data_IF_012682408779
#
_entry.id   IF_012682408779
#
_cell.length_a   1.000
_cell.length_b   1.000
_cell.length_c   1.000
_cell.angle_alpha   90.00
_cell.angle_beta   90.00
_cell.angle_gamma   90.00
#
_symmetry.space_group_name_H-M   'P 1'
#
loop_
_entity.id
_entity.type
_entity.pdbx_description
1 polymer ?
#
# COMPACT_ATOMS: atom_id res chain seq x y z
N UNK A 1 -84.72 30.94 1.52
CA UNK A 1 -83.16 29.65 1.85
C UNK A 1 -82.15 29.46 0.80
N UNK A 2 -80.92 30.09 1.13
CA UNK A 2 -79.58 30.01 1.05
C UNK A 2 -79.55 30.43 -0.97
N UNK A 3 -78.90 31.47 -1.26
CA UNK A 3 -77.74 32.12 -1.61
C UNK A 3 -77.15 31.61 -2.41
N UNK A 4 -76.44 32.22 -4.01
CA UNK A 4 -75.58 32.25 -4.76
C UNK A 4 -75.42 33.52 -5.28
N UNK A 5 -74.39 33.97 -5.38
CA UNK A 5 -73.97 35.36 -6.36
C UNK A 5 -72.37 35.32 -6.69
N UNK A 6 -72.86 34.50 -8.05
CA UNK A 6 -71.42 34.88 -8.79
C UNK A 6 -70.96 36.50 -9.05
N UNK A 7 -69.33 36.36 -8.70
CA UNK A 7 -69.28 37.48 -9.35
C UNK A 7 -67.60 37.16 -9.82
N UNK A 8 -67.20 37.35 -11.10
CA UNK A 8 -65.90 37.94 -12.19
C UNK A 8 -64.71 38.30 -11.31
N UNK A 9 -63.51 37.91 -11.56
CA UNK A 9 -62.12 38.60 -12.58
C UNK A 9 -61.12 37.89 -12.46
N UNK A 10 -60.65 37.93 -13.70
CA UNK A 10 -58.91 37.86 -14.02
C UNK A 10 -58.40 36.51 -13.15
N UNK A 11 -57.95 36.08 -14.53
CA UNK A 11 -56.44 35.28 -14.59
C UNK A 11 -55.35 36.03 -14.53
N UNK A 12 -54.05 36.30 -13.76
CA UNK A 12 -53.33 36.20 -13.81
C UNK A 12 -51.96 34.93 -13.40
N UNK A 13 -51.21 34.68 -14.00
CA UNK A 13 -50.20 33.72 -14.08
C UNK A 13 -48.95 33.91 -13.12
N UNK A 14 -48.65 32.78 -12.03
CA UNK A 14 -47.41 32.90 -11.42
C UNK A 14 -46.81 31.24 -11.97
N UNK A 15 -45.84 31.32 -12.79
CA UNK A 15 -45.11 30.07 -12.95
C UNK A 15 -43.99 30.12 -11.74
N UNK A 16 -43.59 28.76 -11.23
CA UNK A 16 -42.81 28.47 -10.05
C UNK A 16 -41.59 27.84 -10.62
N UNK A 17 -40.94 28.47 -10.94
CA UNK A 17 -39.56 27.99 -11.39
C UNK A 17 -38.89 27.34 -10.27
N UNK A 18 -38.69 26.44 -9.55
CA UNK A 18 -37.75 26.25 -7.94
C UNK A 18 -36.66 25.97 -9.40
N UNK A 19 -35.89 26.86 -8.86
CA UNK A 19 -34.33 27.48 -9.59
C UNK A 19 -33.54 25.72 -8.34
N UNK A 20 -33.31 25.23 -8.51
CA UNK A 20 -32.14 24.14 -8.25
C UNK A 20 -30.48 25.05 -8.35
N UNK A 21 -30.54 25.68 -7.50
CA UNK A 21 -28.95 26.34 -7.09
C UNK A 21 -28.03 25.21 -7.01
N UNK A 22 -27.60 24.29 -8.05
CA UNK A 22 -26.30 23.81 -7.60
C UNK A 22 -25.53 24.14 -7.50
N UNK A 23 -25.10 24.50 -6.20
CA UNK A 23 -23.98 25.24 -5.55
C UNK A 23 -22.40 24.55 -6.58
N UNK A 24 -22.11 24.30 -7.53
CA UNK A 24 -20.44 24.65 -7.64
C UNK A 24 -19.69 24.86 -6.67
N UNK A 25 -19.15 23.96 -5.89
CA UNK A 25 -18.16 23.95 -4.70
C UNK A 25 -16.93 24.26 -5.77
N UNK A 26 -16.44 25.30 -6.35
CA UNK A 26 -15.36 25.50 -7.14
C UNK A 26 -14.30 25.67 -6.50
N UNK A 27 -13.64 24.28 -6.66
CA UNK A 27 -11.82 24.44 -5.51
C UNK A 27 -11.58 25.54 -5.37
N UNK A 28 -11.42 26.38 -4.34
CA UNK A 28 -11.19 27.69 -3.89
C UNK A 28 -9.11 27.36 -3.20
N UNK A 29 -9.11 26.60 -2.66
CA UNK A 29 -8.03 26.14 -1.53
C UNK A 29 -6.98 25.84 -2.65
N UNK A 30 -5.66 26.20 -2.77
CA UNK A 30 -4.35 25.34 -3.17
C UNK A 30 -3.37 24.10 -1.77
N UNK A 31 -4.38 24.57 -0.73
CA UNK A 31 -3.62 24.38 0.56
C UNK A 31 -4.23 24.10 1.65
N UNK A 32 -4.60 23.00 2.33
CA UNK A 32 -5.11 22.92 3.42
C UNK A 32 -4.49 22.10 4.64
N UNK A 33 -5.19 22.13 5.52
CA UNK A 33 -4.15 21.69 6.70
C UNK A 33 -5.40 20.73 7.44
N UNK A 34 -4.80 19.11 8.15
CA UNK A 34 -5.98 18.23 8.70
C UNK A 34 -4.97 18.26 9.91
N UNK A 35 -6.33 17.80 11.15
CA UNK A 35 -5.90 17.49 12.26
C UNK A 35 -5.25 16.01 12.74
N UNK A 36 -4.45 15.02 12.36
CA UNK A 36 -4.78 13.57 12.14
C UNK A 36 -4.28 13.20 13.88
N UNK A 37 -4.61 11.41 14.00
CA UNK A 37 -5.10 11.36 15.14
C UNK A 37 -3.74 11.05 15.96
N UNK A 38 -3.25 11.62 17.56
CA UNK A 38 -1.94 12.03 17.91
C UNK A 38 -1.44 10.20 17.67
N UNK A 39 0.06 10.26 18.15
CA UNK A 39 1.18 9.27 18.01
C UNK A 39 1.16 8.90 19.30
N UNK A 40 1.33 7.55 19.45
CA UNK A 40 1.88 7.06 21.08
C UNK A 40 3.62 6.96 21.10
N UNK A 41 4.07 6.87 21.69
CA UNK A 41 5.83 6.93 21.60
C UNK A 41 6.55 6.48 22.52
N UNK A 42 7.38 5.71 22.32
CA UNK A 42 8.14 4.83 22.56
C UNK A 42 9.61 5.08 22.95
N UNK A 43 10.16 6.06 23.97
CA UNK A 43 11.53 6.81 23.91
C UNK A 43 11.87 7.59 23.51
N UNK A 44 10.98 8.02 22.92
CA UNK A 44 10.82 9.38 21.90
C UNK A 44 10.44 10.69 23.56
N UNK A 45 11.26 11.87 23.33
CA UNK A 45 10.63 13.22 23.94
C UNK A 45 9.43 14.24 23.00
N UNK A 46 9.79 13.98 21.61
CA UNK A 46 8.76 14.68 20.77
C UNK A 46 8.40 13.73 19.53
N UNK A 47 6.67 13.56 19.45
CA UNK A 47 6.65 13.08 18.23
C UNK A 47 6.31 13.95 16.52
N UNK A 48 5.56 12.93 15.93
CA UNK A 48 5.94 13.87 14.60
C UNK A 48 4.40 15.14 15.03
N UNK A 49 4.37 16.15 14.09
CA UNK A 49 3.16 17.23 13.89
C UNK A 49 1.72 16.43 13.53
N UNK A 50 1.07 16.57 14.86
CA UNK A 50 -0.78 16.47 14.51
C UNK A 50 -1.55 17.52 13.63
N UNK A 51 -0.53 18.49 13.31
CA UNK A 51 -1.71 19.61 11.97
C UNK A 51 -0.69 19.21 11.01
N UNK A 52 -1.00 18.49 9.93
CA UNK A 52 -0.74 18.29 8.89
C UNK A 52 -0.66 19.12 7.22
N UNK A 53 -0.22 19.19 6.97
CA UNK A 53 -0.68 20.50 5.17
C UNK A 53 -0.33 19.70 4.35
N UNK A 54 -1.57 19.91 3.16
CA UNK A 54 -1.08 19.26 2.34
C UNK A 54 -1.42 20.68 1.03
N UNK A 55 -0.98 20.26 0.05
CA UNK A 55 -1.28 21.01 -1.26
C UNK A 55 -2.50 20.57 -2.00
N UNK A 56 -3.18 20.92 -3.03
CA UNK A 56 -4.22 20.27 -3.86
C UNK A 56 -3.33 19.41 -4.77
N UNK A 57 -2.46 19.16 -5.38
CA UNK A 57 -1.55 18.44 -6.46
C UNK A 57 -1.15 17.02 -5.22
N UNK A 58 -0.45 17.26 -4.09
CA UNK A 58 -0.61 16.46 -3.00
C UNK A 58 -1.68 15.33 -3.22
N UNK A 59 -2.74 16.13 -2.87
CA UNK A 59 -4.14 15.24 -2.05
C UNK A 59 -4.58 14.93 -3.67
N UNK A 60 -4.56 15.06 -4.86
CA UNK A 60 -5.24 14.64 -6.13
C UNK A 60 -3.94 13.20 -6.52
N UNK A 61 -3.01 13.47 -6.30
CA UNK A 61 -2.06 12.43 -6.01
C UNK A 61 -2.69 11.27 -5.03
N UNK A 62 -2.16 11.23 -4.21
CA UNK A 62 -2.36 10.64 -3.14
C UNK A 62 -3.75 9.65 -3.62
N UNK A 63 -4.89 10.34 -3.74
CA UNK A 63 -6.08 10.19 -4.09
C UNK A 63 -6.02 8.93 -5.04
N UNK A 64 -4.92 9.58 -6.27
CA UNK A 64 -5.33 8.86 -7.65
C UNK A 64 -4.49 7.30 -6.93
N UNK A 65 -3.07 7.54 -6.48
CA UNK A 65 -2.94 6.16 -6.18
C UNK A 65 -3.24 5.32 -5.12
N UNK A 66 -3.88 5.81 -4.29
CA UNK A 66 -4.64 4.71 -3.47
C UNK A 66 -5.79 4.45 -4.10
N UNK A 67 -6.33 5.02 -4.88
CA UNK A 67 -7.38 4.31 -6.00
C UNK A 67 -7.29 3.50 -6.61
N UNK A 68 -6.23 3.92 -7.16
CA UNK A 68 -5.41 2.84 -8.46
C UNK A 68 -4.98 1.32 -7.77
N UNK A 69 -4.74 1.42 -6.66
CA UNK A 69 -4.49 0.13 -5.70
C UNK A 69 -5.40 -0.17 -5.59
N UNK A 70 -6.61 0.18 -5.06
CA UNK A 70 -7.61 -0.53 -4.69
C UNK A 70 -8.39 -1.13 -6.31
N UNK A 71 -8.35 -0.65 -7.16
CA UNK A 71 -8.82 -1.25 -8.75
C UNK A 71 -8.15 -2.46 -8.95
N UNK A 72 -6.76 -1.81 -8.71
CA UNK A 72 -5.95 -3.01 -9.48
C UNK A 72 -6.54 -4.39 -8.62
N UNK A 73 -5.90 -4.26 -6.95
CA UNK A 73 -6.11 -5.52 -5.91
C UNK A 73 -7.94 -5.84 -6.21
N UNK A 74 -9.02 -5.10 -6.84
CA UNK A 74 -9.97 -5.63 -6.76
C UNK A 74 -9.76 -6.71 -8.14
N UNK A 75 -9.73 -5.86 -9.18
CA UNK A 75 -8.98 -6.73 -10.57
C UNK A 75 -8.21 -7.89 -10.15
N UNK A 76 -7.16 -7.91 -9.91
CA UNK A 76 -6.12 -9.28 -9.24
C UNK A 76 -7.40 -10.34 -8.92
N UNK A 77 -7.98 -9.72 -7.67
CA UNK A 77 -9.17 -10.61 -7.14
C UNK A 77 -10.41 -11.46 -8.10
N UNK A 78 -10.44 -10.57 -9.41
CA UNK A 78 -11.57 -10.89 -10.25
C UNK A 78 -10.80 -12.23 -11.12
N UNK A 79 -9.47 -11.72 -11.43
CA UNK A 79 -8.42 -12.41 -12.41
C UNK A 79 -7.96 -14.12 -11.50
N UNK A 80 -7.91 -14.12 -10.09
CA UNK A 80 -7.73 -15.23 -9.56
C UNK A 80 -9.35 -15.90 -9.57
N UNK A 81 -10.18 -15.46 -9.33
CA UNK A 81 -12.02 -16.33 -9.35
C UNK A 81 -11.91 -16.62 -10.42
N UNK A 82 -11.15 -16.06 -11.79
CA UNK A 82 -11.37 -16.62 -13.19
C UNK A 82 -10.19 -17.79 -13.45
N UNK A 83 -9.55 -17.52 -12.65
CA UNK A 83 -8.35 -19.23 -12.90
C UNK A 83 -7.39 -18.93 -13.59
N UNK A 84 -7.21 -17.37 -14.07
CA UNK A 84 -6.27 -16.74 -15.00
C UNK A 84 -5.00 -16.53 -13.87
N UNK A 85 -5.08 -15.92 -12.99
CA UNK A 85 -4.58 -15.95 -11.38
C UNK A 85 -4.31 -17.30 -10.80
N UNK A 86 -2.98 -18.16 -10.61
CA UNK A 86 -2.43 -18.90 -9.83
C UNK A 86 -1.67 -19.02 -8.36
N UNK A 87 -1.53 -19.66 -7.63
CA UNK A 87 -1.27 -20.24 -6.71
C UNK A 87 -1.05 -19.15 -5.50
N UNK A 88 -0.38 -18.37 -5.21
CA UNK A 88 -0.69 -17.47 -3.95
C UNK A 88 -1.25 -15.66 -4.67
N UNK A 89 -1.84 -15.16 -4.07
CA UNK A 89 -2.37 -13.82 -4.25
C UNK A 89 -2.56 -13.35 -3.10
N UNK A 90 -2.20 -12.63 -2.68
CA UNK A 90 -2.01 -11.31 -0.98
C UNK A 90 -3.07 -9.86 -1.53
N UNK A 91 -4.20 -9.57 -1.86
CA UNK A 91 -4.39 -8.15 -1.24
C UNK A 91 -4.61 -7.34 -0.95
N UNK A 92 -3.89 -6.26 -0.79
CA UNK A 92 -3.63 -5.09 -0.30
C UNK A 92 -4.45 -4.55 0.32
N UNK A 93 -6.15 -4.45 -0.40
CA UNK A 93 -6.85 -3.45 0.03
C UNK A 93 -7.27 -3.33 1.16
N UNK A 94 -7.60 -1.96 1.66
CA UNK A 94 -7.95 -1.66 3.12
C UNK A 94 -6.26 -1.36 3.81
N UNK A 95 -5.51 -1.51 3.14
CA UNK A 95 -3.78 -0.99 3.59
C UNK A 95 -3.30 0.35 2.75
N UNK A 96 -4.34 1.03 1.59
CA UNK A 96 -3.63 1.73 0.48
C UNK A 96 -3.15 3.34 1.48
N UNK A 97 -3.27 3.99 2.55
CA UNK A 97 -2.85 4.54 3.43
C UNK A 97 -0.89 4.47 3.66
N UNK A 98 -0.97 3.17 3.95
CA UNK A 98 0.52 2.90 3.73
C UNK A 98 1.49 2.95 3.51
N UNK A 99 1.21 2.33 2.18
CA UNK A 99 2.21 2.34 1.23
C UNK A 99 2.37 3.77 0.47
N UNK A 100 1.23 4.12 0.62
CA UNK A 100 1.29 5.77 -0.34
C UNK A 100 1.54 7.05 1.00
N UNK A 101 1.24 6.58 1.87
CA UNK A 101 1.90 7.59 2.59
C UNK A 101 2.98 7.67 3.08
N UNK A 102 3.75 6.19 3.04
CA UNK A 102 5.30 6.14 3.44
C UNK A 102 5.98 6.88 2.27
N UNK A 103 5.52 6.22 1.03
CA UNK A 103 5.93 6.57 -0.80
C UNK A 103 6.02 8.10 -0.52
N UNK A 104 4.81 9.08 0.01
CA UNK A 104 5.14 10.40 -0.02
C UNK A 104 6.16 10.93 0.63
N UNK A 105 6.63 10.46 1.60
CA UNK A 105 7.65 11.27 2.35
C UNK A 105 9.20 10.49 2.95
N UNK A 106 9.33 10.04 1.16
CA UNK A 106 10.76 9.27 1.19
C UNK A 106 11.07 9.64 -0.33
N UNK A 107 12.22 9.45 -0.59
CA UNK A 107 12.74 9.96 -2.03
C UNK A 107 12.64 8.59 -2.88
N UNK A 108 12.69 8.88 -4.87
CA UNK A 108 13.47 7.32 -5.21
C UNK A 108 14.69 6.52 -4.91
N UNK A 109 15.55 7.50 -4.33
CA UNK A 109 16.88 6.92 -3.93
C UNK A 109 16.64 6.32 -2.48
N UNK A 110 16.19 6.43 -1.93
CA UNK A 110 14.96 5.70 -0.30
C UNK A 110 14.70 4.33 -0.59
N UNK A 111 15.43 3.10 0.07
CA UNK A 111 14.85 2.05 -0.53
C UNK A 111 13.71 1.65 0.35
N UNK A 112 13.01 0.31 0.21
CA UNK A 112 11.88 -0.19 0.13
C UNK A 112 12.38 -1.24 0.14
N UNK A 113 11.65 -2.53 1.42
CA UNK A 113 11.42 -4.08 1.42
C UNK A 113 10.40 -4.43 2.14
N UNK A 114 9.55 -5.26 1.45
CA UNK A 114 8.31 -6.00 2.37
C UNK A 114 7.84 -7.77 2.23
N UNK A 115 7.06 -7.74 2.95
CA UNK A 115 6.98 -9.66 2.43
C UNK A 115 6.25 -9.84 1.51
N UNK A 116 5.06 -10.54 1.42
CA UNK A 116 4.30 -11.14 -0.03
C UNK A 116 3.00 -10.33 -0.39
N UNK A 117 2.71 -9.35 -0.01
CA UNK A 117 1.39 -8.73 0.37
C UNK A 117 2.07 -7.06 -0.26
N UNK A 118 2.52 -7.31 -1.49
CA UNK A 118 3.42 -6.51 -2.20
C UNK A 118 2.87 -5.66 -3.35
N UNK A 119 1.60 -5.69 -3.78
CA UNK A 119 1.47 -5.39 -5.45
C UNK A 119 1.35 -3.54 -5.19
N UNK A 120 0.54 -2.75 -3.88
CA UNK A 120 0.52 -1.93 -4.10
C UNK A 120 2.21 -1.19 -3.91
N UNK A 121 2.63 -1.69 -3.04
CA UNK A 121 4.45 -0.87 -2.87
C UNK A 121 4.73 -1.68 -4.24
N UNK A 122 5.01 -2.34 -4.92
CA UNK A 122 5.38 -2.77 -6.01
C UNK A 122 4.77 -1.51 -7.50
N UNK A 123 3.57 -1.42 -7.10
CA UNK A 123 3.30 -0.46 -8.39
C UNK A 123 3.81 1.10 -7.46
N UNK A 124 3.70 1.63 -6.26
CA UNK A 124 4.28 2.84 -5.98
C UNK A 124 5.69 3.45 -6.48
N UNK A 125 6.09 2.26 -5.92
CA UNK A 125 7.48 1.88 -6.34
C UNK A 125 8.01 2.28 -7.92
N UNK A 126 7.21 2.08 -9.26
CA UNK A 126 7.65 2.67 -10.10
C UNK A 126 6.88 1.69 -11.14
N UNK A 127 6.34 0.21 -10.44
CA UNK A 127 6.27 -0.89 -11.68
C UNK A 127 4.80 -0.07 -12.72
N UNK A 128 4.37 0.01 -13.70
CA UNK A 128 3.02 0.43 -14.63
C UNK A 128 2.06 -0.53 -13.59
N UNK A 129 0.76 -0.31 -13.57
CA UNK A 129 -0.86 -1.69 -13.02
C UNK A 129 -0.19 -2.65 -14.15
N UNK A 130 -0.16 -2.56 -15.52
CA UNK A 130 -0.02 -3.48 -16.22
C UNK A 130 0.92 -4.64 -15.97
N UNK A 131 2.25 -4.10 -15.77
CA UNK A 131 3.35 -4.95 -15.37
C UNK A 131 3.31 -5.74 -14.02
N UNK A 132 2.37 -5.26 -13.11
CA UNK A 132 1.95 -5.78 -11.71
C UNK A 132 0.93 -6.69 -11.91
N UNK A 133 0.25 -7.25 -12.58
CA UNK A 133 -0.86 -7.47 -13.38
C UNK A 133 -0.04 -8.56 -14.52
N UNK A 134 0.55 -8.18 -15.37
CA UNK A 134 1.25 -9.22 -15.88
C UNK A 134 2.19 -10.64 -15.39
N UNK A 135 3.02 -10.03 -14.10
CA UNK A 135 3.40 -10.89 -13.40
C UNK A 135 2.43 -11.55 -12.49
N UNK A 136 1.05 -11.34 -12.46
CA UNK A 136 0.21 -11.63 -11.82
C UNK A 136 -0.23 -13.03 -12.34
N UNK A 137 -0.30 -12.62 -13.95
CA UNK A 137 -0.90 -13.45 -14.93
C UNK A 137 0.11 -14.33 -15.28
N UNK A 138 1.11 -14.48 -14.73
CA UNK A 138 2.25 -15.34 -15.58
C UNK A 138 2.96 -15.00 -16.63
N UNK A 139 2.73 -13.41 -17.34
CA UNK A 139 3.15 -13.29 -18.69
C UNK A 139 4.75 -12.85 -18.75
N UNK A 140 5.64 -12.90 -19.92
CA UNK A 140 6.80 -12.65 -19.66
C UNK A 140 7.06 -11.22 -19.69
N UNK A 141 5.81 -10.33 -19.88
CA UNK A 141 5.78 -8.89 -19.84
C UNK A 141 5.67 -7.95 -18.33
N UNK A 142 5.82 -9.36 -17.35
CA UNK A 142 5.54 -9.31 -16.08
C UNK A 142 6.51 -8.51 -15.73
N UNK A 143 6.97 -7.64 -14.33
CA UNK A 143 7.73 -7.09 -13.95
C UNK A 143 9.11 -7.78 -13.57
N UNK A 144 9.08 -9.12 -13.41
CA UNK A 144 10.06 -10.26 -13.08
C UNK A 144 9.70 -11.75 -14.19
N UNK A 145 9.00 -10.84 -15.15
CA UNK A 145 8.82 -11.82 -16.92
C UNK A 145 8.49 -13.36 -16.17
N UNK A 146 7.17 -12.78 -15.83
CA UNK A 146 6.40 -14.33 -14.95
C UNK A 146 6.98 -15.22 -14.60
N UNK A 147 8.09 -15.09 -13.74
CA UNK A 147 9.10 -16.02 -13.12
C UNK A 147 8.73 -15.86 -11.67
N UNK A 148 8.45 -14.56 -10.95
CA UNK A 148 8.47 -14.13 -9.51
C UNK A 148 6.93 -14.73 -9.04
N UNK A 149 5.99 -13.95 -9.91
CA UNK A 149 4.47 -14.74 -9.63
C UNK A 149 3.91 -13.37 -8.18
N UNK A 150 3.02 -13.11 -7.66
CA UNK A 150 2.18 -12.36 -6.65
C UNK A 150 3.23 -11.93 -5.68
N UNK A 151 4.09 -12.72 -4.82
CA UNK A 151 5.04 -12.73 -4.22
C UNK A 151 6.20 -12.39 -4.15
N UNK A 152 6.91 -11.84 -5.23
CA UNK A 152 8.47 -12.07 -6.10
C UNK A 152 8.21 -10.73 -7.08
N UNK A 153 7.68 -9.87 -7.07
CA UNK A 153 8.15 -8.27 -7.50
C UNK A 153 9.37 -7.35 -6.99
N UNK A 154 10.35 -7.04 -7.97
CA UNK A 154 11.38 -6.16 -7.44
C UNK A 154 11.46 -4.64 -8.69
N UNK A 155 12.12 -3.84 -8.22
CA UNK A 155 11.91 -2.66 -8.72
C UNK A 155 13.12 -2.00 -8.22
N UNK A 156 14.05 -0.48 -8.95
CA UNK A 156 14.83 -0.20 -8.36
C UNK A 156 14.26 0.54 -7.21
N UNK A 157 15.14 0.63 -5.92
CA UNK A 157 15.23 0.57 -4.22
C UNK A 157 13.91 -0.05 -4.02
N UNK A 158 13.55 -0.45 -4.59
CA UNK A 158 12.14 -1.65 -3.36
C UNK A 158 13.14 -3.14 -3.74
N UNK A 159 13.22 -3.94 -2.82
CA UNK A 159 14.00 -4.95 -2.73
C UNK A 159 12.61 -6.07 -2.47
N UNK A 160 11.23 -5.79 -3.09
CA UNK A 160 10.68 -7.19 -3.64
C UNK A 160 9.66 -7.43 -2.50
N UNK A 161 8.95 -8.22 -2.75
CA UNK A 161 8.02 -9.33 -1.80
C UNK A 161 9.00 -10.09 -1.61
N UNK A 162 8.78 -10.20 -0.23
CA UNK A 162 9.24 -11.99 0.13
C UNK A 162 8.47 -12.71 0.95
N UNK A 163 8.57 -13.86 0.41
CA UNK A 163 7.77 -15.14 1.00
C UNK A 163 7.98 -15.27 1.95
N UNK A 164 8.98 -15.76 2.69
CA UNK A 164 9.31 -15.98 4.12
C UNK A 164 9.16 -14.89 5.12
N UNK A 165 8.00 -15.31 6.11
CA UNK A 165 7.93 -14.65 7.04
C UNK A 165 9.30 -13.98 8.18
N UNK A 166 9.64 -12.72 8.24
CA UNK A 166 10.67 -11.60 8.53
C UNK A 166 11.73 -11.87 8.14
N UNK A 167 12.28 -12.84 7.22
CA UNK A 167 13.21 -12.77 6.44
C UNK A 167 13.79 -11.56 5.69
N UNK A 168 12.83 -10.82 5.39
CA UNK A 168 13.31 -9.32 4.69
C UNK A 168 13.67 -8.43 5.76
N UNK A 169 13.62 -8.71 7.03
CA UNK A 169 13.70 -7.21 8.16
C UNK A 169 15.41 -6.85 8.26
N UNK A 170 16.45 -8.35 8.13
CA UNK A 170 17.56 -8.38 7.99
C UNK A 170 17.88 -8.17 6.94
N UNK A 171 17.47 -8.36 6.00
CA UNK A 171 17.73 -8.01 4.55
C UNK A 171 17.53 -6.06 4.61
N UNK A 172 16.45 -5.57 5.07
CA UNK A 172 16.12 -4.26 5.40
C UNK A 172 17.38 -3.99 5.52
N UNK A 173 18.19 -3.63 7.07
CA UNK A 173 18.56 -3.54 7.92
C UNK A 173 20.01 -3.52 7.06
N UNK A 174 20.38 -4.75 6.46
CA UNK A 174 21.88 -4.84 5.33
C UNK A 174 21.64 -3.99 3.82
N UNK A 175 20.40 -3.08 3.85
CA UNK A 175 20.21 -2.49 3.02
C UNK A 175 20.23 -1.03 3.52
N UNK A 176 20.16 -0.49 4.86
CA UNK A 176 20.08 0.63 5.76
C UNK A 176 21.66 0.89 5.82
N UNK A 177 22.34 -0.60 6.21
CA UNK A 177 23.85 -0.64 6.19
C UNK A 177 24.87 0.00 5.13
N UNK A 178 24.47 -0.94 3.61
CA UNK A 178 24.77 -0.40 2.39
C UNK A 178 24.67 1.23 2.36
N UNK A 179 23.36 1.78 2.57
CA UNK A 179 23.16 3.43 2.73
C UNK A 179 24.24 3.85 3.19
N UNK A 180 24.36 3.85 4.68
CA UNK A 180 25.22 4.41 5.69
C UNK A 180 26.67 3.98 5.50
N UNK A 181 27.06 2.93 4.83
CA UNK A 181 28.42 2.62 4.46
C UNK A 181 29.00 3.97 3.11
N UNK A 182 27.81 3.87 2.02
CA UNK A 182 27.84 4.71 1.11
C UNK A 182 28.09 6.23 1.26
N UNK A 183 26.83 6.55 2.77
CA UNK A 183 27.25 8.00 3.21
C UNK A 183 25.98 8.88 1.97
N UNK A 184 25.12 8.47 1.31
CA UNK A 184 24.35 8.71 0.15
C UNK A 184 23.10 9.66 1.10
N UNK A 185 23.02 9.00 2.63
CA UNK A 185 21.71 10.07 2.93
C UNK A 185 20.32 9.77 2.89
N UNK A 186 20.63 8.21 2.28
CA UNK A 186 19.25 7.51 2.30
C UNK A 186 18.87 6.38 3.31
N UNK A 187 17.74 5.96 3.39
CA UNK A 187 17.15 5.34 4.46
C UNK A 187 17.00 3.95 3.88
N UNK A 188 16.31 3.20 4.75
CA UNK A 188 15.66 1.57 4.06
C UNK A 188 14.34 1.32 5.15
N UNK A 189 13.10 1.58 4.60
CA UNK A 189 11.96 1.28 5.24
C UNK A 189 12.16 -0.39 4.74
N UNK A 190 11.70 -1.09 6.00
CA UNK A 190 11.90 -2.42 6.70
C UNK A 190 10.39 -2.51 6.63
N UNK A 191 9.51 -3.46 6.26
CA UNK A 191 8.16 -3.85 6.48
C UNK A 191 7.86 -5.29 6.59
N UNK A 192 7.27 -5.43 7.74
CA UNK A 192 6.82 -6.96 8.16
C UNK A 192 5.31 -6.65 9.09
N UNK A 193 4.63 -7.97 9.24
CA UNK A 193 3.41 -8.01 9.92
C UNK A 193 3.79 -8.25 11.34
N UNK A 194 2.32 -8.14 11.62
CA UNK A 194 1.90 -8.49 13.22
C UNK A 194 2.69 -9.93 13.50
N UNK A 195 1.85 -10.56 12.34
CA UNK A 195 2.19 -12.42 12.68
C UNK A 195 3.95 -12.32 12.68
N UNK A 196 4.37 -11.79 11.97
CA UNK A 196 6.09 -11.99 11.72
C UNK A 196 6.45 -10.63 13.05
N UNK A 197 6.24 -9.88 13.80
CA UNK A 197 7.05 -9.63 14.78
C UNK A 197 7.24 -10.12 15.78
N UNK A 198 6.64 -11.87 15.81
CA UNK A 198 7.52 -12.59 16.36
C UNK A 198 8.42 -13.27 15.83
N UNK A 199 9.12 -13.13 15.02
CA UNK A 199 10.08 -14.03 14.33
C UNK A 199 11.37 -13.54 15.20
N UNK A 200 12.68 -14.19 15.47
CA UNK A 200 13.58 -14.29 16.37
C UNK A 200 13.93 -13.14 15.86
N UNK A 201 14.85 -13.14 14.31
CA UNK A 201 15.64 -12.40 13.36
C UNK A 201 15.36 -10.90 13.56
N UNK A 202 14.13 -10.80 13.96
CA UNK A 202 13.63 -9.07 14.14
C UNK A 202 14.26 -8.48 14.81
N UNK A 203 14.32 -9.32 15.98
CA UNK A 203 15.17 -8.76 17.55
C UNK A 203 16.49 -8.86 17.15
N UNK A 204 16.97 -9.88 16.65
CA UNK A 204 18.83 -9.81 16.39
C UNK A 204 18.73 -8.76 14.86
N UNK A 205 17.98 -8.20 13.98
CA UNK A 205 18.30 -7.00 13.44
C UNK A 205 18.13 -5.45 14.25
N UNK A 206 16.88 -5.76 14.84
CA UNK A 206 16.77 -4.77 15.76
C UNK A 206 18.26 -4.41 16.71
N UNK A 207 18.66 -5.18 16.83
CA UNK A 207 20.05 -5.18 18.16
C UNK A 207 21.15 -4.46 17.02
N UNK A 208 21.76 -5.21 15.70
CA UNK A 208 22.51 -4.81 15.24
C UNK A 208 22.37 -3.27 14.67
N UNK A 209 20.99 -2.97 14.37
CA UNK A 209 20.74 -1.89 13.40
C UNK A 209 20.87 -1.00 14.59
N UNK A 210 20.52 -0.97 16.00
CA UNK A 210 21.08 -0.12 16.99
C UNK A 210 22.13 0.26 17.12
N UNK A 211 22.74 -1.11 17.39
CA UNK A 211 24.78 -1.18 17.51
C UNK A 211 25.54 -0.43 16.76
N UNK A 212 25.22 -0.31 15.28
CA UNK A 212 25.71 0.88 14.55
C UNK A 212 25.03 1.92 13.89
N UNK A 213 24.01 2.08 14.13
CA UNK A 213 23.06 3.36 14.09
C UNK A 213 22.51 3.33 12.89
N UNK A 214 22.06 2.63 12.15
CA UNK A 214 21.69 2.34 10.66
C UNK A 214 20.67 2.81 10.29
N UNK A 215 20.68 3.86 9.12
CA UNK A 215 19.42 4.52 8.26
C UNK A 215 18.11 3.67 8.18
N UNK A 216 17.75 2.61 8.96
CA UNK A 216 16.52 1.97 8.92
C UNK A 216 15.32 2.28 9.75
N UNK A 217 14.41 2.34 9.10
CA UNK A 217 12.85 2.42 9.19
C UNK A 217 12.45 1.21 10.00
N UNK A 218 11.65 0.42 10.77
CA UNK A 218 11.23 -1.07 11.08
C UNK A 218 9.64 -0.51 10.90
N UNK A 219 8.57 -1.10 10.25
CA UNK A 219 7.44 -1.02 10.09
C UNK A 219 6.84 -2.38 10.23
N UNK A 220 5.55 -2.20 11.61
CA UNK A 220 4.83 -2.83 11.76
C UNK A 220 3.26 -2.80 10.87
N UNK A 221 3.43 -3.64 9.84
CA UNK A 221 1.82 -3.12 9.63
C UNK A 221 0.95 -3.94 10.23
N UNK A 222 0.26 -3.29 11.17
CA UNK A 222 -0.43 -4.46 12.10
C UNK A 222 -1.93 -4.27 11.26
N UNK A 223 -2.28 -4.99 11.03
CA UNK A 223 -3.62 -5.34 9.88
C UNK A 223 -4.77 -6.17 11.34
N UNK A 224 -4.03 -6.80 12.22
CA UNK A 224 -4.80 -7.11 13.65
C UNK A 224 -4.80 -8.97 13.50
N UNK A 225 -4.24 -9.42 12.08
CA UNK A 225 -4.37 -11.07 12.06
C UNK A 225 -3.11 -11.36 11.65
N UNK A 226 -2.62 -12.52 11.69
CA UNK A 226 -1.35 -13.13 11.90
C UNK A 226 -1.84 -14.73 10.70
N UNK A 227 -2.05 -14.18 9.60
CA UNK A 227 -2.83 -15.48 8.94
C UNK A 227 -4.24 -15.49 9.07
N UNK A 228 -4.95 -16.25 10.39
CA UNK A 228 -5.90 -16.58 10.93
C UNK A 228 -6.38 -16.14 12.59
N UNK A 229 -4.55 -15.97 13.00
CA UNK A 229 -4.29 -15.68 14.31
C UNK A 229 -4.22 -14.37 14.70
N UNK A 230 -5.27 -14.12 15.47
CA UNK A 230 -5.14 -12.42 15.78
C UNK A 230 -4.45 -12.56 16.93
N UNK A 231 -3.93 -10.99 16.67
CA UNK A 231 -2.67 -10.08 17.47
C UNK A 231 -2.62 -10.94 18.80
N UNK A 232 -3.83 -11.04 19.78
CA UNK A 232 -3.68 -10.49 21.05
C UNK A 232 -3.29 -12.41 21.11
N UNK A 233 -3.75 -13.14 20.28
CA UNK A 233 -3.00 -14.79 20.25
C UNK A 233 -2.00 -14.83 20.10
N UNK A 234 -1.21 -13.98 18.95
CA UNK A 234 0.07 -14.47 18.82
C UNK A 234 1.07 -13.83 19.76
N UNK A 235 0.74 -12.53 20.15
CA UNK A 235 1.92 -11.40 20.66
C UNK A 235 1.62 -11.64 22.26
N UNK A 236 2.21 -11.64 23.37
CA UNK A 236 1.99 -11.53 24.81
C UNK A 236 2.19 -10.11 25.07
N UNK A 237 2.25 -9.35 23.95
CA UNK A 237 2.06 -7.84 23.79
C UNK A 237 2.00 -7.41 22.65
N UNK A 238 0.76 -6.56 22.31
CA UNK A 238 0.33 -6.14 21.28
C UNK A 238 0.54 -4.77 20.60
N UNK A 239 1.39 -3.77 21.81
CA UNK A 239 1.70 -2.53 21.48
C UNK A 239 3.77 -2.70 20.26
N UNK A 240 3.19 -3.02 19.38
CA UNK A 240 4.15 -3.81 18.29
C UNK A 240 5.31 -2.08 18.43
N UNK A 241 4.71 -1.15 18.37
CA UNK A 241 6.17 -0.24 18.06
C UNK A 241 7.24 0.02 19.47
N UNK A 242 6.52 -1.07 20.35
CA UNK A 242 7.70 -1.07 21.79
C UNK A 242 8.91 -2.10 21.44
N UNK A 243 8.40 -2.70 20.32
CA UNK A 243 8.88 -4.69 20.61
C UNK A 243 10.62 -4.41 20.14
N UNK A 244 10.14 -3.02 19.99
CA UNK A 244 12.26 -2.71 20.23
C UNK A 244 13.29 -2.65 20.97
N UNK A 245 12.17 -2.61 22.50
CA UNK A 245 12.84 -2.24 23.32
C UNK A 245 13.77 -1.01 23.63
N UNK A 246 15.10 -1.23 23.70
CA UNK A 246 15.82 0.22 23.38
C UNK A 246 15.58 0.95 22.27
N UNK A 247 15.28 0.34 20.73
CA UNK A 247 14.95 1.00 19.72
C UNK A 247 13.72 1.63 20.26
N UNK A 248 13.90 3.35 19.64
CA UNK A 248 12.56 4.09 20.02
C UNK A 248 11.74 4.11 18.98
N UNK A 249 10.40 4.41 19.15
CA UNK A 249 9.00 4.12 18.29
C UNK A 249 8.08 4.69 18.46
N UNK A 250 7.18 4.42 17.76
CA UNK A 250 5.61 5.38 17.27
C UNK A 250 4.30 4.51 16.36
N UNK A 251 3.18 4.74 17.60
CA UNK A 251 2.00 4.31 16.96
C UNK A 251 1.43 4.85 15.84
N UNK A 252 0.68 4.96 14.90
CA UNK A 252 0.42 5.84 13.90
C UNK A 252 -1.07 5.11 13.21
N UNK A 253 -1.90 5.77 13.03
CA UNK A 253 -3.32 5.64 12.67
C UNK A 253 -3.06 5.26 11.13
N UNK A 254 -3.11 3.81 10.68
CA UNK A 254 -2.21 3.50 9.21
C UNK A 254 -3.64 3.56 8.39
N UNK A 255 -4.70 4.00 8.82
CA UNK A 255 -5.73 4.39 7.72
C UNK A 255 -6.08 5.77 7.44
N UNK A 256 -5.31 6.59 7.82
CA UNK A 256 -4.82 7.75 8.05
C UNK A 256 -3.80 8.23 7.07
N UNK A 257 -3.82 8.54 5.72
CA UNK A 257 -2.72 8.97 4.94
C UNK A 257 -1.95 10.04 5.07
N UNK A 258 -2.09 11.28 5.66
CA UNK A 258 -1.37 12.27 6.22
C UNK A 258 -0.75 12.41 7.91
N UNK A 259 -1.43 11.14 7.97
CA UNK A 259 -0.84 10.35 9.77
C UNK A 259 0.61 9.59 9.08
N UNK A 260 0.08 8.60 8.38
CA UNK A 260 1.55 7.52 7.93
C UNK A 260 2.39 8.51 6.82
N UNK A 261 2.21 9.81 6.29
CA UNK A 261 3.01 10.56 5.46
C UNK A 261 3.97 11.46 6.87
N UNK A 262 3.15 11.79 7.25
CA UNK A 262 4.06 12.25 8.37
C UNK A 262 4.98 11.82 9.47
N UNK A 263 4.20 10.54 10.21
CA UNK A 263 5.18 9.54 10.72
C UNK A 263 6.60 9.76 10.09
N UNK A 264 6.15 9.39 8.43
CA UNK A 264 7.30 8.28 7.96
C UNK A 264 8.44 9.79 7.45
N UNK A 265 8.04 11.36 7.56
CA UNK A 265 9.31 12.25 7.21
C UNK A 265 9.60 12.06 8.48
N UNK A 266 8.72 12.50 9.72
CA UNK A 266 9.52 12.51 10.90
C UNK A 266 10.72 11.18 11.12
N UNK A 267 10.25 10.35 10.92
CA UNK A 267 11.13 8.97 10.95
C UNK A 267 12.35 8.90 10.08
N UNK A 268 12.34 9.06 8.68
CA UNK A 268 13.22 10.01 8.05
C UNK A 268 14.50 10.33 7.96
N UNK A 269 13.61 11.74 9.18
CA UNK A 269 15.20 12.83 9.51
C UNK A 269 15.46 12.37 11.07
N UNK A 270 15.03 11.48 11.51
CA UNK A 270 15.44 10.74 12.87
C UNK A 270 16.50 10.01 12.34
N UNK A 271 16.43 8.71 11.00
CA UNK A 271 16.92 7.70 11.42
C UNK A 271 18.14 7.91 10.85
N UNK A 272 18.42 9.50 9.81
CA UNK A 272 19.74 9.64 9.35
C UNK A 272 20.76 10.30 10.18
N UNK A 273 19.96 10.51 11.57
CA UNK A 273 20.81 11.61 12.44
C UNK A 273 20.98 10.94 14.24
N UNK A 274 19.94 9.69 14.22
CA UNK A 274 19.47 8.70 15.80
C UNK A 274 19.76 7.42 15.48
N UNK A 275 19.89 7.11 14.60
CA UNK A 275 20.21 5.50 14.10
C UNK A 275 18.29 4.95 14.03
N UNK A 276 18.07 3.20 13.97
CA UNK A 276 16.87 2.95 13.63
C UNK A 276 15.52 3.24 14.08
N UNK A 277 14.62 3.23 13.82
CA UNK A 277 13.35 3.88 14.58
C UNK A 277 12.32 2.79 14.23
N UNK A 278 11.10 2.26 15.07
CA UNK A 278 9.92 1.47 14.34
C UNK A 278 9.08 2.23 14.63
N UNK A 279 8.03 1.73 13.67
CA UNK A 279 6.72 2.78 13.21
C UNK A 279 5.85 1.40 13.04
N UNK A 280 4.87 1.36 14.28
CA UNK A 280 3.42 0.76 14.07
C UNK A 280 2.46 1.14 13.33
N UNK A 281 1.87 0.72 11.90
CA UNK A 281 0.85 1.24 11.45
C UNK A 281 -0.43 0.20 11.80
N UNK A 282 -1.42 1.31 12.81
CA UNK A 282 -2.68 0.18 12.67
C UNK A 282 -3.28 0.77 11.34
N UNK A 283 -3.48 -0.37 10.91
CA UNK A 283 -4.38 -0.58 9.58
C UNK A 283 -5.33 -1.81 9.07
N UNK A 284 -6.11 -2.59 8.15
CA UNK A 284 -6.89 -3.35 8.23
C UNK A 284 -6.68 -4.20 6.87
N UNK A 285 -7.20 -5.07 6.27
CA UNK A 285 -6.96 -5.69 4.74
C UNK A 285 -8.15 -6.58 5.25
N UNK A 286 -8.84 -5.62 3.98
CA UNK A 286 -10.59 -5.98 3.56
C UNK A 286 -10.64 -7.59 3.11
N UNK A 287 -9.63 -8.44 2.20
CA UNK A 287 -9.73 -9.76 2.21
C UNK A 287 -9.22 -10.81 3.36
N UNK A 288 -9.40 -11.75 3.05
CA UNK A 288 -9.12 -13.03 3.67
C UNK A 288 -7.20 -12.79 3.38
N UNK A 289 -6.69 -13.79 4.59
CA UNK A 289 -4.95 -13.99 4.47
C UNK A 289 -4.25 -13.71 2.82
N UNK A 290 -4.87 -14.29 2.06
CA UNK A 290 -4.58 -14.58 0.99
C UNK A 290 -6.27 -15.17 -0.31
N UNK A 291 -5.88 -15.10 -1.55
CA UNK A 291 -7.26 -15.64 -2.50
C UNK A 291 -7.84 -16.94 -1.80
N UNK A 292 -7.22 -17.71 -1.18
CA UNK A 292 -7.45 -19.48 -0.74
C UNK A 292 -8.53 -18.99 0.76
N UNK A 293 -8.09 -17.96 1.45
CA UNK A 293 -9.01 -17.81 2.43
C UNK A 293 -10.18 -17.17 2.86
N UNK A 294 -11.35 -17.02 3.08
CA UNK A 294 -12.13 -16.15 3.17
C UNK A 294 -12.51 -15.49 4.02
N UNK A 295 -11.40 -15.44 4.98
CA UNK A 295 -10.90 -14.61 6.32
C UNK A 295 -12.90 -14.51 6.85
N UNK A 296 -13.68 -15.71 7.35
CA UNK A 296 -14.63 -15.54 7.87
C UNK A 296 -14.51 -16.34 9.14
N UNK A 297 -13.87 -17.31 9.06
CA UNK A 297 -13.41 -18.24 10.49
C UNK A 297 -12.80 -18.01 11.51
N UNK A 298 -12.08 -16.70 11.94
CA UNK A 298 -11.83 -15.74 12.91
C UNK A 298 -11.91 -14.48 13.08
N UNK A 299 -12.85 -13.97 12.08
CA UNK A 299 -13.35 -12.85 12.32
C UNK A 299 -14.64 -12.59 11.59
N UNK A 300 -15.81 -11.42 12.30
CA UNK A 300 -16.49 -11.40 11.26
C UNK A 300 -16.93 -10.44 10.05
N UNK A 301 -18.09 -10.89 9.53
CA UNK A 301 -18.42 -9.99 8.46
C UNK A 301 -18.79 -8.27 8.64
N UNK A 302 -19.25 -8.27 9.95
CA UNK A 302 -19.79 -7.47 10.75
C UNK A 302 -18.77 -6.56 10.77
N UNK A 303 -17.59 -7.05 11.32
CA UNK A 303 -16.18 -6.02 11.25
C UNK A 303 -15.40 -5.35 10.37
N UNK A 304 -15.53 -6.43 9.46
CA UNK A 304 -14.77 -6.38 8.60
C UNK A 304 -15.69 -5.28 7.62
N UNK A 305 -16.95 -4.90 7.58
CA UNK A 305 -17.78 -3.66 7.14
C UNK A 305 -17.52 -2.64 7.72
N UNK A 306 -17.37 -2.70 9.39
CA UNK A 306 -17.30 -1.91 10.28
C UNK A 306 -16.35 -1.05 9.70
N UNK A 307 -15.26 -1.38 9.97
CA UNK A 307 -14.31 -0.76 9.29
C UNK A 307 -14.22 -0.30 8.05
N UNK A 308 -14.59 -1.17 6.54
CA UNK A 308 -14.70 -0.27 5.60
C UNK A 308 -15.68 1.15 5.85
N UNK A 309 -16.70 1.01 6.20
CA UNK A 309 -17.95 2.15 6.44
C UNK A 309 -16.84 3.30 6.99
N UNK A 310 -16.59 3.04 8.55
CA UNK A 310 -15.85 4.18 9.32
C UNK A 310 -14.80 4.51 8.94
N UNK A 311 -13.80 3.82 8.46
CA UNK A 311 -12.03 3.90 8.23
C UNK A 311 -11.68 3.76 7.07
N UNK A 312 -12.32 4.05 5.69
CA UNK A 312 -11.86 3.39 4.76
C UNK A 312 -10.43 4.78 4.40
N UNK A 313 -9.64 4.19 3.94
CA UNK A 313 -8.60 5.24 4.12
C UNK A 313 -8.96 6.26 2.92
N UNK A 314 -9.51 5.42 1.82
CA UNK A 314 -9.92 6.29 0.19
C UNK A 314 -11.06 7.34 0.57
N UNK A 315 -11.88 6.78 1.09
CA UNK A 315 -13.30 7.52 1.58
C UNK A 315 -12.99 8.41 2.43
N UNK A 316 -12.41 8.18 3.53
CA UNK A 316 -11.71 9.06 4.28
C UNK A 316 -11.25 10.30 3.64
N UNK A 317 -10.10 10.28 3.19
CA UNK A 317 -9.17 10.96 2.41
C UNK A 317 -10.01 12.13 1.42
N UNK A 318 -11.04 11.54 0.47
CA UNK A 318 -11.64 11.94 -0.49
C UNK A 318 -12.55 13.07 0.79
N UNK A 319 -13.36 12.52 1.73
CA UNK A 319 -14.31 13.71 2.66
C UNK A 319 -12.89 14.90 3.36
N UNK A 320 -12.14 14.66 3.37
CA UNK A 320 -10.55 15.42 4.07
C UNK A 320 -10.61 16.99 2.97
N UNK A 321 -10.19 15.94 1.41
CA UNK A 321 -9.51 16.93 0.32
C UNK A 321 -10.94 17.83 0.08
N UNK A 322 -12.46 17.09 -0.05
CA UNK A 322 -13.79 17.78 -0.94
C UNK A 322 -13.90 18.74 0.28
N UNK A 323 -14.37 18.30 1.80
CA UNK A 323 -14.40 19.36 2.40
C UNK A 323 -13.56 20.72 3.08
N UNK A 324 -12.35 20.05 2.91
CA UNK A 324 -11.19 21.58 2.73
C UNK A 324 -11.71 22.35 1.52
N UNK A 325 -12.18 22.29 0.49
CA UNK A 325 -12.10 23.35 -0.88
C UNK A 325 -11.27 22.77 -1.18
N UNK A 326 -9.94 21.91 -1.22
CA UNK A 326 -9.15 22.00 -2.12
C UNK A 326 -9.48 20.97 -3.17
N UNK A 327 -9.99 19.77 -3.22
CA UNK A 327 -10.83 19.38 -4.31
C UNK A 327 -12.20 19.19 -4.66
N UNK A 328 -12.58 18.99 -5.51
CA UNK A 328 -14.09 19.11 -5.95
C UNK A 328 -14.67 17.27 -5.93
N UNK A 329 -15.92 17.13 -5.70
CA UNK A 329 -16.60 16.19 -6.26
C UNK A 329 -16.42 15.31 -7.34
N UNK A 330 -16.44 15.97 -8.41
CA UNK A 330 -16.65 16.00 -10.02
C UNK A 330 -14.98 15.88 -10.34
N UNK A 331 -13.80 15.89 -9.72
CA UNK A 331 -12.59 16.07 -9.84
C UNK A 331 -12.12 14.83 -9.64
N UNK A 332 -12.64 14.18 -8.52
CA UNK A 332 -12.76 12.86 -7.53
C UNK A 332 -13.34 12.01 -8.06
N UNK A 333 -14.57 12.32 -9.51
CA UNK A 333 -15.05 11.27 -10.00
C UNK A 333 -14.49 10.83 -11.19
N UNK A 334 -13.71 11.81 -11.79
CA UNK A 334 -12.62 12.02 -13.01
C UNK A 334 -11.80 10.96 -13.37
N UNK A 335 -11.05 11.42 -11.62
CA UNK A 335 -10.01 10.34 -11.73
C UNK A 335 -10.32 8.94 -11.37
N UNK A 336 -11.35 8.65 -10.67
CA UNK A 336 -11.50 7.72 -10.82
C UNK A 336 -12.56 6.58 -11.92
N UNK A 337 -12.64 7.44 -13.25
CA UNK A 337 -13.41 6.92 -14.51
C UNK A 337 -12.18 6.59 -15.13
N UNK A 338 -10.92 7.66 -15.05
CA UNK A 338 -9.68 7.47 -15.37
C UNK A 338 -8.89 6.22 -15.03
N UNK A 339 -9.09 6.15 -13.81
CA UNK A 339 -8.06 4.67 -13.13
C UNK A 339 -8.92 3.74 -13.72
N UNK A 340 -10.30 3.42 -14.01
CA UNK A 340 -11.61 2.42 -14.15
C UNK A 340 -10.70 1.82 -15.69
N UNK A 341 -10.90 3.05 -16.31
CA UNK A 341 -10.01 2.59 -17.92
C UNK A 341 -8.85 2.10 -17.51
N UNK A 342 -7.77 2.79 -17.16
CA UNK A 342 -6.24 2.26 -17.28
C UNK A 342 -6.35 0.93 -16.71
N UNK A 343 -6.76 0.61 -15.35
CA UNK A 343 -6.54 -0.60 -15.08
C UNK A 343 -7.36 -1.95 -15.95
N UNK A 344 -8.10 -1.53 -16.29
CA UNK A 344 -8.97 -2.19 -16.96
C UNK A 344 -8.10 -2.77 -18.94
N UNK A 345 -7.88 -1.46 -18.98
CA UNK A 345 -6.80 -1.76 -20.41
C UNK A 345 -5.94 -2.53 -19.92
N UNK A 346 -4.95 -2.11 -18.82
CA UNK A 346 -3.70 -3.17 -17.97
C UNK A 346 -4.25 -4.66 -18.20
N UNK A 347 -5.54 -5.09 -17.67
CA UNK A 347 -6.13 -6.37 -17.28
C UNK A 347 -6.35 -6.78 -18.76
N UNK A 348 -6.79 -6.28 -19.79
CA UNK A 348 -7.07 -6.89 -21.06
C UNK A 348 -5.61 -7.53 -21.48
N UNK A 349 -4.88 -6.60 -20.98
CA UNK A 349 -3.03 -6.65 -22.04
C UNK A 349 -2.82 -7.75 -21.35
N UNK A 350 -2.80 -7.46 -20.21
CA UNK A 350 -2.17 -8.67 -19.20
C UNK A 350 -2.62 -10.40 -19.18
N UNK A 351 -4.01 -10.48 -20.17
CA UNK A 351 -4.21 -11.75 -20.66
C UNK A 351 -4.03 -12.00 -21.86
N UNK A 352 -3.82 -11.39 -22.56
CA UNK A 352 -2.88 -11.10 -24.29
C UNK A 352 -1.72 -11.63 -24.72
N UNK A 353 -1.11 -11.11 -23.55
CA UNK A 353 0.65 -10.75 -23.50
C UNK A 353 1.22 -12.52 -23.39
N UNK A 354 2.26 -12.63 -24.03
CA UNK A 354 2.72 -13.99 -24.25
C UNK A 354 3.19 -14.58 -22.85
N UNK A 355 3.47 -15.28 -22.88
CA UNK A 355 4.05 -16.59 -21.63
C UNK A 355 5.54 -16.32 -22.28
N UNK A 356 5.92 -16.69 -21.28
CA UNK A 356 7.51 -17.08 -21.73
C UNK A 356 7.66 -18.06 -21.59
N UNK A 357 8.47 -18.46 -23.37
CA UNK A 357 9.40 -19.60 -23.42
C UNK A 357 9.61 -20.11 -22.97
N UNK A 358 9.58 -21.56 -23.23
CA UNK A 358 10.50 -22.59 -22.56
C UNK A 358 11.70 -22.36 -22.34
N UNK A 359 12.55 -21.98 -23.23
CA UNK A 359 14.01 -22.08 -23.09
C UNK A 359 14.31 -21.12 -22.67
N UNK A 360 13.37 -20.01 -22.04
CA UNK A 360 14.06 -19.08 -21.06
C UNK A 360 13.87 -19.50 -19.53
N UNK A 361 13.22 -20.46 -19.22
CA UNK A 361 13.30 -21.04 -18.43
C UNK A 361 14.59 -20.87 -17.43
N UNK A 362 15.28 -21.02 -17.61
CA UNK A 362 16.94 -21.54 -17.63
C UNK A 362 17.76 -20.17 -17.37
N UNK A 363 17.08 -18.99 -17.75
CA UNK A 363 18.14 -17.96 -17.64
C UNK A 363 17.77 -16.87 -16.10
N UNK A 364 18.76 -16.41 -16.30
CA UNK A 364 18.88 -15.67 -14.92
C UNK A 364 18.92 -16.43 -13.34
N UNK A 365 19.46 -17.36 -13.44
CA UNK A 365 20.12 -18.41 -12.37
C UNK A 365 21.45 -17.70 -11.66
N UNK A 366 22.44 -17.21 -12.57
CA UNK A 366 24.11 -16.92 -11.96
C UNK A 366 23.63 -15.67 -12.87
N UNK A 367 24.41 -14.72 -12.36
CA UNK A 367 24.29 -13.11 -12.65
C UNK A 367 25.78 -13.27 -13.49
N UNK A 368 26.09 -13.43 -14.78
CA UNK A 368 27.41 -13.43 -15.58
C UNK A 368 27.47 -15.07 -15.36
N UNK A 369 26.98 -15.55 -15.87
CA UNK A 369 27.22 -16.91 -15.88
C UNK A 369 28.39 -17.41 -17.15
N UNK A 370 29.33 -18.57 -16.34
CA UNK A 370 30.80 -18.72 -17.23
C UNK A 370 29.68 -19.41 -18.63
N UNK A 371 31.31 -18.70 -19.83
CA UNK A 371 30.70 -19.21 -21.20
C UNK A 371 30.27 -20.87 -21.36
N UNK A 372 29.24 -21.00 -22.41
CA UNK A 372 28.94 -22.50 -22.34
C UNK A 372 28.00 -23.27 -21.16
N UNK A 373 27.80 -22.63 -20.26
CA UNK A 373 26.96 -23.25 -19.04
C UNK A 373 25.87 -23.72 -19.03
N UNK A 374 24.92 -25.06 -18.75
CA UNK A 374 24.12 -25.76 -19.11
C UNK A 374 23.54 -25.96 -18.19
N UNK A 375 22.17 -25.86 -17.91
CA UNK A 375 21.69 -26.16 -16.87
C UNK A 375 20.58 -27.41 -17.36
N UNK A 376 20.49 -28.53 -16.51
CA UNK A 376 19.98 -30.21 -16.81
C UNK A 376 18.39 -29.39 -16.30
N UNK A 377 17.77 -30.23 -17.52
CA UNK A 377 16.71 -30.31 -17.07
C UNK A 377 16.01 -31.63 -16.29
N UNK A 378 14.61 -32.60 -16.74
CA UNK A 378 13.96 -32.92 -16.09
C UNK A 378 15.05 -34.58 -15.83
N UNK A 379 15.60 -34.73 -16.64
CA UNK A 379 16.59 -35.95 -17.06
C UNK A 379 17.96 -35.50 -17.95
N UNK A 380 18.40 -36.82 -17.86
CA UNK A 380 20.21 -36.39 -18.44
C UNK A 380 20.24 -35.88 -19.73
N UNK A 381 19.40 -36.26 -20.55
CA UNK A 381 19.07 -35.78 -21.88
C UNK A 381 18.80 -34.12 -22.29
N UNK A 382 18.41 -33.96 -21.81
CA UNK A 382 17.84 -32.33 -21.47
C UNK A 382 18.89 -31.54 -20.75
N UNK A 383 19.65 -30.52 -21.92
CA UNK A 383 20.27 -29.34 -21.31
C UNK A 383 20.32 -27.86 -21.88
N UNK A 384 19.87 -27.10 -21.28
CA UNK A 384 19.44 -26.03 -21.63
C UNK A 384 21.01 -24.38 -21.29
N UNK A 385 21.35 -23.94 -21.95
CA UNK A 385 22.05 -23.05 -22.01
C UNK A 385 21.46 -21.89 -21.22
N UNK A 386 22.20 -21.43 -20.12
CA UNK A 386 21.61 -19.68 -19.53
C UNK A 386 21.86 -18.66 -20.10
N UNK A 387 21.29 -18.05 -20.33
CA UNK A 387 21.57 -16.41 -20.12
C UNK A 387 21.44 -15.49 -19.04
#
# INVERSE_FOLDING_TARGET
MFSAFIASTRRQSNSWILGLVQESHMSSATQATHTVTPYKLHRLDHGPDTQVSYTRDEALKYYRQMRTIRVMETTAGNLYKAKIIRGFCHLYSGQEAVAVGMEAAITPDDSVITAYRAHGWTHVRGIPVHGVLAELTGRKTGCAFGKGGSMHMYTKNFYGGNGIVGAQVPLGAGIALAHKYKGDNNVCIALYGDGAANQGQLFEAFNMAKLWDLPCIFVCENNGFGMGTSAERASASTTYYTRGDYVPGLWVDGMDILAVKEATRFARDYVLKHGPILIETETYRYHGHSMSDPGTSYRTREEIQEVRQKRDPIGKFADVIVNSGTVTKEEIKKIEDEIKKEVADAAELSKTDPELAPEELYNYIISNPPAGMKIRGCDDTIWASTK
#
